data_IF_202027397769
#
_entry.id   IF_202027397769
#
_cell.length_a   1.000
_cell.length_b   1.000
_cell.length_c   1.000
_cell.angle_alpha   90.00
_cell.angle_beta   90.00
_cell.angle_gamma   90.00
#
_symmetry.space_group_name_H-M   'P 1'
#
loop_
_entity.id
_entity.type
_entity.pdbx_description
1 polymer ?
#
# COMPACT_ATOMS: atom_id res chain seq x y z
N UNK A 1 32.81 21.56 -42.39
CA UNK A 1 32.58 20.27 -41.32
C UNK A 1 32.56 20.32 -40.37
N UNK A 2 31.93 20.42 -39.30
CA UNK A 2 32.09 20.32 -38.03
C UNK A 2 31.05 19.07 -37.53
N UNK A 3 32.14 17.85 -36.69
CA UNK A 3 31.44 16.95 -35.93
C UNK A 3 29.85 17.33 -35.24
N UNK A 4 29.09 16.15 -35.50
CA UNK A 4 27.78 16.14 -34.27
C UNK A 4 27.74 15.77 -33.49
N UNK A 5 27.82 16.16 -31.80
CA UNK A 5 28.00 15.44 -30.67
C UNK A 5 26.88 14.37 -31.14
N UNK A 6 27.04 13.19 -31.28
CA UNK A 6 25.96 12.70 -30.67
C UNK A 6 25.70 11.87 -29.81
N UNK A 7 23.94 12.35 -28.95
CA UNK A 7 23.32 11.93 -27.74
C UNK A 7 23.01 10.99 -27.20
N UNK A 8 23.93 10.16 -26.95
CA UNK A 8 23.61 8.81 -25.83
C UNK A 8 22.48 9.08 -25.59
N UNK A 9 21.85 8.00 -26.09
CA UNK A 9 20.47 7.60 -25.16
C UNK A 9 20.55 6.42 -24.41
N UNK A 10 21.34 7.05 -23.26
CA UNK A 10 21.12 5.79 -22.19
C UNK A 10 19.80 5.40 -21.69
N UNK A 11 20.02 4.11 -21.85
CA UNK A 11 18.32 3.43 -21.85
C UNK A 11 17.63 3.05 -20.90
N UNK A 12 16.79 4.08 -20.37
CA UNK A 12 15.80 4.11 -18.99
C UNK A 12 15.49 2.74 -18.70
N UNK A 13 16.24 2.68 -17.32
CA UNK A 13 16.49 1.19 -16.85
C UNK A 13 14.86 1.20 -16.25
N UNK A 14 13.95 -0.09 -16.85
CA UNK A 14 12.52 -0.86 -16.77
C UNK A 14 12.51 -0.42 -15.33
N UNK A 15 11.79 0.34 -15.19
CA UNK A 15 11.32 -0.14 -13.46
C UNK A 15 10.23 -1.43 -13.12
N UNK A 16 11.07 -1.91 -12.33
CA UNK A 16 10.51 -3.11 -11.80
C UNK A 16 8.87 -2.74 -11.79
N UNK A 17 7.66 -3.61 -12.20
CA UNK A 17 6.82 -3.16 -12.18
C UNK A 17 6.24 -3.25 -10.84
N UNK A 18 5.39 -2.29 -10.09
CA UNK A 18 4.65 -1.96 -8.79
C UNK A 18 3.22 -3.63 -8.52
N UNK A 19 3.74 -4.39 -7.83
CA UNK A 19 3.65 -5.25 -7.41
C UNK A 19 2.06 -4.85 -7.33
N UNK A 20 0.51 -5.57 -6.88
CA UNK A 20 -0.68 -4.96 -6.80
C UNK A 20 -0.95 -5.28 -5.38
N UNK A 21 -1.26 -4.45 -4.40
CA UNK A 21 -1.34 -4.34 -2.92
C UNK A 21 -1.97 -5.38 -2.39
N UNK A 22 -2.96 -6.47 -2.79
CA UNK A 22 -3.51 -7.17 -2.38
C UNK A 22 -2.48 -8.68 -2.57
N UNK A 23 -1.92 -8.59 -3.80
CA UNK A 23 -1.07 -10.08 -3.91
C UNK A 23 0.79 -9.25 -3.14
N UNK A 24 0.83 -8.74 -2.74
CA UNK A 24 2.14 -8.50 -2.09
C UNK A 24 1.70 -8.79 -0.44
N UNK A 25 0.50 -8.08 -0.01
CA UNK A 25 -0.19 -8.60 1.02
C UNK A 25 -0.62 -10.70 1.03
N UNK A 26 -0.84 -11.27 -0.37
CA UNK A 26 -1.06 -12.32 0.17
C UNK A 26 0.51 -13.34 0.16
N UNK A 27 1.09 -12.41 -0.85
CA UNK A 27 2.50 -13.39 -0.25
C UNK A 27 3.68 -12.88 0.56
N UNK A 28 3.29 -11.89 1.38
CA UNK A 28 4.02 -11.76 2.79
C UNK A 28 3.38 -11.69 3.34
N UNK A 29 2.28 -12.25 4.07
CA UNK A 29 1.28 -12.20 4.90
C UNK A 29 0.69 -12.98 4.94
N UNK A 30 0.40 -14.20 3.84
CA UNK A 30 -0.65 -15.33 3.32
C UNK A 30 -2.10 -14.81 3.48
N UNK A 31 -2.52 -13.61 3.18
CA UNK A 31 -3.60 -12.81 3.92
C UNK A 31 -4.28 -12.36 2.60
N UNK A 32 -5.53 -12.80 1.53
CA UNK A 32 -5.77 -12.96 1.22
C UNK A 32 -7.60 -12.25 1.07
N UNK A 33 -7.00 -10.60 1.21
CA UNK A 33 -8.31 -9.73 1.40
C UNK A 33 -9.24 -9.85 0.23
N UNK A 34 -9.13 -10.85 -0.45
CA UNK A 34 -10.93 -10.99 -1.85
C UNK A 34 -11.38 -12.45 -1.07
N UNK A 35 -10.68 -13.13 -0.09
CA UNK A 35 -11.61 -14.09 0.25
C UNK A 35 -12.39 -13.45 1.74
N UNK A 36 -13.32 -13.86 1.41
CA UNK A 36 -14.30 -13.97 2.34
C UNK A 36 -14.20 -14.79 3.58
N UNK A 37 -13.79 -14.49 4.81
CA UNK A 37 -13.64 -15.19 5.96
C UNK A 37 -14.85 -16.36 6.61
N UNK A 38 -16.30 -15.55 6.07
CA UNK A 38 -17.35 -16.39 6.45
C UNK A 38 -18.19 -17.44 5.62
N UNK A 39 -17.67 -16.81 4.47
CA UNK A 39 -18.31 -17.84 3.30
C UNK A 39 -17.54 -18.72 2.63
N UNK A 40 -16.18 -17.98 2.16
CA UNK A 40 -15.47 -18.46 1.16
C UNK A 40 -15.28 -18.23 -0.03
N UNK A 41 -16.63 -16.85 -0.06
CA UNK A 41 -16.75 -16.31 -1.70
C UNK A 41 -15.50 -14.85 -2.21
N UNK A 42 -15.79 -14.79 -3.17
CA UNK A 42 -14.37 -13.44 -3.87
C UNK A 42 -15.29 -12.75 -3.39
N UNK A 43 -14.88 -11.48 -2.75
CA UNK A 43 -15.02 -9.85 -2.88
C UNK A 43 -14.50 -9.35 -4.09
N UNK A 44 -14.92 -7.95 -3.92
CA UNK A 44 -14.38 -7.08 -5.12
C UNK A 44 -14.45 -5.81 -4.54
N UNK A 45 -13.61 -4.91 -4.75
CA UNK A 45 -13.55 -3.51 -4.16
C UNK A 45 -14.97 -2.80 -4.78
N UNK A 46 -15.45 -2.38 -3.96
CA UNK A 46 -17.05 -1.43 -4.76
C UNK A 46 -16.20 -0.01 -4.84
N UNK A 47 -15.57 0.88 -4.12
CA UNK A 47 -15.25 2.33 -3.67
C UNK A 47 -14.26 2.06 -2.99
N UNK A 48 -13.43 3.75 -3.10
CA UNK A 48 -12.48 4.44 -2.19
C UNK A 48 -13.00 4.91 -1.88
N UNK A 49 -13.56 5.54 -0.35
CA UNK A 49 -14.10 6.47 -0.26
C UNK A 49 -12.72 7.88 0.82
N UNK A 50 -12.63 8.65 0.22
CA UNK A 50 -11.61 9.43 0.91
C UNK A 50 -12.21 11.33 1.64
N UNK A 51 -13.56 11.24 1.11
CA UNK A 51 -14.35 12.08 1.77
C UNK A 51 -14.54 12.25 3.01
N UNK A 52 -13.46 12.77 4.18
CA UNK A 52 -14.12 12.77 5.52
C UNK A 52 -15.37 12.48 6.16
N UNK A 53 -16.11 13.67 5.53
CA UNK A 53 -17.71 13.00 5.81
C UNK A 53 -18.12 11.34 6.06
N UNK A 54 -17.79 10.85 4.56
CA UNK A 54 -18.52 9.83 4.23
C UNK A 54 -17.55 8.74 4.92
N UNK A 55 -16.52 8.91 5.49
CA UNK A 55 -15.41 7.70 5.85
C UNK A 55 -16.12 8.30 7.48
N UNK A 56 -16.01 8.74 8.46
CA UNK A 56 -16.68 9.28 9.60
C UNK A 56 -18.18 8.51 9.83
N UNK A 57 -18.84 8.75 8.57
CA UNK A 57 -20.39 7.80 8.59
C UNK A 57 -20.44 6.45 8.32
N UNK A 58 -19.73 6.17 7.67
CA UNK A 58 -19.27 4.49 7.58
C UNK A 58 -18.33 3.99 9.08
N UNK A 59 -17.62 4.81 9.44
CA UNK A 59 -16.92 4.39 11.20
C UNK A 59 -18.08 4.23 11.97
N UNK A 60 -18.79 5.44 12.17
CA UNK A 60 -20.02 5.60 13.28
C UNK A 60 -20.84 4.45 13.20
N UNK A 61 -21.64 3.92 12.11
CA UNK A 61 -22.36 3.10 11.71
C UNK A 61 -21.50 1.52 11.81
N UNK A 62 -20.23 1.84 12.02
CA UNK A 62 -19.91 0.11 12.44
C UNK A 62 -19.62 0.34 13.78
N UNK A 63 -19.66 1.62 14.05
CA UNK A 63 -19.55 1.65 15.95
C UNK A 63 -17.32 1.64 15.74
N UNK A 64 -17.16 2.19 14.94
CA UNK A 64 -15.68 2.09 15.08
C UNK A 64 -14.64 3.42 15.36
N UNK A 65 -13.53 3.86 16.19
CA UNK A 65 -13.13 4.57 16.39
C UNK A 65 -12.93 5.81 15.18
N UNK A 66 -13.62 7.33 15.29
CA UNK A 66 -13.77 8.20 14.27
C UNK A 66 -12.30 8.94 14.02
N UNK A 67 -11.95 9.14 15.18
CA UNK A 67 -10.62 10.12 15.46
C UNK A 67 -9.44 9.30 14.89
N UNK A 68 -9.06 9.82 13.83
CA UNK A 68 -7.45 9.08 13.44
C UNK A 68 -6.33 9.04 14.91
N UNK A 69 -6.33 7.66 14.56
CA UNK A 69 -4.93 7.61 15.69
C UNK A 69 -3.77 8.56 15.68
N UNK A 70 -2.78 9.26 16.63
CA UNK A 70 -1.58 9.71 16.61
C UNK A 70 -0.78 8.75 15.87
N UNK A 71 0.49 8.83 14.49
CA UNK A 71 1.23 8.07 14.29
C UNK A 71 2.53 8.45 15.33
N UNK A 72 2.68 6.68 15.54
CA UNK A 72 4.06 6.80 16.19
C UNK A 72 5.25 7.15 15.57
N UNK A 73 5.67 7.81 16.02
CA UNK A 73 7.35 8.06 15.77
C UNK A 73 8.10 7.29 14.94
N UNK A 74 8.88 7.52 14.52
CA UNK A 74 9.63 6.57 13.42
C UNK A 74 10.74 6.10 14.59
N UNK A 75 11.18 4.49 14.56
CA UNK A 75 11.53 3.69 15.68
C UNK A 75 13.40 3.69 14.77
N UNK A 76 14.27 4.00 15.68
CA UNK A 76 15.70 3.66 14.89
C UNK A 76 15.39 2.51 15.08
N UNK A 77 16.58 1.39 14.49
CA UNK A 77 16.97 0.12 14.69
C UNK A 77 16.51 -0.64 15.81
N UNK A 78 16.51 -1.78 15.85
CA UNK A 78 16.79 -2.25 17.40
C UNK A 78 18.09 -2.53 17.85
N UNK A 79 18.64 -1.48 18.92
CA UNK A 79 19.87 -1.98 19.32
C UNK A 79 19.79 -3.13 19.53
N UNK A 80 21.10 -3.65 18.67
CA UNK A 80 21.65 -5.20 19.22
C UNK A 80 22.03 -5.39 20.93
N UNK A 81 20.90 -5.90 21.35
CA UNK A 81 21.26 -6.86 22.71
C UNK A 81 22.86 -7.70 22.50
N UNK A 82 23.85 -7.51 22.21
CA UNK A 82 24.85 -8.19 22.33
C UNK A 82 26.12 -7.79 23.42
N UNK A 83 27.06 -7.45 24.44
CA UNK A 83 27.66 -7.71 25.13
C UNK A 83 28.04 -9.72 24.59
#
# INVERSE_FOLDING_TARGET
>A
MAPQAAASTEPMKEKTPRVDWAELLKRTFALDVFACARCGGRRKVLAYVTAPAGVRSILEHLGLPTQALKWAPARGPPQQAWC
#
